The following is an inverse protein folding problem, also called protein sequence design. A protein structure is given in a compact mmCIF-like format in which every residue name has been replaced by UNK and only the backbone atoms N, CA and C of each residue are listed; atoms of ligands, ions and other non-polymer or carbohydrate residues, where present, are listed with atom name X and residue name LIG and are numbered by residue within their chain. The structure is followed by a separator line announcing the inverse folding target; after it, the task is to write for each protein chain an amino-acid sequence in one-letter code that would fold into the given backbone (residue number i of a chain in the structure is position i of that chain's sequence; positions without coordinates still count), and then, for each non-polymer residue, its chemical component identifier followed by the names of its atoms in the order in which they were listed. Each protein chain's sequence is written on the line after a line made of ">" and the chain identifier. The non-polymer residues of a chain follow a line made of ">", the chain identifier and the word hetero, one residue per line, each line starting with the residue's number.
data_IF_698650474647
#
_entry.id   IF_698650474647
#
_cell.length_a   1.000
_cell.length_b   1.000
_cell.length_c   1.000
_cell.angle_alpha   90.00
_cell.angle_beta   90.00
_cell.angle_gamma   90.00
#
_symmetry.space_group_name_H-M   'P 1'
#
loop_
_entity.id
_entity.type
_entity.pdbx_description
1 polymer ?
#
# COMPACT_ATOMS: atom_id res chain seq x y z
N UNK A 1 -10.75 12.91 -6.76
CA UNK A 1 -12.22 11.58 -6.28
C UNK A 1 -13.02 12.95 -6.18
N UNK A 2 -14.62 12.59 -6.22
CA UNK A 2 -15.82 13.83 -6.02
C UNK A 2 -15.39 13.55 -4.42
N UNK A 3 -15.51 15.20 -3.87
CA UNK A 3 -15.34 15.56 -2.17
C UNK A 3 -16.83 14.85 -1.52
N UNK A 4 -18.25 14.84 -2.17
CA UNK A 4 -19.16 14.29 -1.26
C UNK A 4 -18.70 12.98 -1.51
N UNK A 5 -18.28 11.77 -2.26
CA UNK A 5 -18.04 10.15 -2.10
C UNK A 5 -16.87 10.50 -1.14
N UNK A 6 -15.86 11.54 -0.98
CA UNK A 6 -14.69 11.47 0.05
C UNK A 6 -15.18 11.78 1.65
N UNK A 7 -15.98 12.56 1.66
CA UNK A 7 -16.68 12.89 3.00
C UNK A 7 -17.72 11.17 3.24
N UNK A 8 -18.16 11.38 1.97
CA UNK A 8 -18.94 9.55 2.80
C UNK A 8 -17.85 8.40 3.21
N UNK A 9 -16.58 8.33 2.18
CA UNK A 9 -15.81 7.59 2.60
C UNK A 9 -15.21 8.03 4.00
N UNK A 10 -14.44 8.77 4.52
CA UNK A 10 -14.23 9.35 5.81
C UNK A 10 -15.06 9.42 7.01
N UNK A 11 -16.55 9.35 6.53
CA UNK A 11 -17.25 9.34 7.82
C UNK A 11 -17.78 7.69 7.81
N UNK A 12 -17.53 6.83 7.03
CA UNK A 12 -17.73 4.92 7.22
C UNK A 12 -17.09 4.63 8.76
N UNK A 13 -18.39 4.45 9.35
CA UNK A 13 -17.75 3.27 10.71
C UNK A 13 -18.29 2.10 10.54
N UNK A 14 -17.84 1.41 11.63
CA UNK A 14 -18.80 -0.21 12.01
C UNK A 14 -19.85 0.63 12.32
N UNK A 15 -20.14 1.51 12.83
CA UNK A 15 -21.15 1.64 13.40
C UNK A 15 -22.08 2.90 12.95
N UNK A 16 -22.49 2.47 11.75
CA UNK A 16 -22.40 3.71 10.65
C UNK A 16 -23.88 4.53 11.26
N UNK A 17 -24.36 5.51 11.60
CA UNK A 17 -24.91 6.28 11.51
C UNK A 17 -26.34 6.40 10.86
N UNK A 18 -27.45 6.43 11.46
CA UNK A 18 -28.34 6.99 10.69
C UNK A 18 -28.65 7.78 9.16
N UNK A 19 -27.79 8.74 9.78
CA UNK A 19 -27.12 9.81 8.54
C UNK A 19 -26.65 8.81 7.55
N UNK A 20 -25.47 7.92 7.43
CA UNK A 20 -24.71 7.63 6.87
C UNK A 20 -25.25 6.61 5.75
N UNK A 21 -26.66 5.97 6.20
CA UNK A 21 -27.71 4.68 5.32
C UNK A 21 -28.14 6.32 4.46
N UNK A 22 -28.42 7.06 4.87
CA UNK A 22 -29.56 7.91 3.75
C UNK A 22 -28.47 8.99 3.24
N UNK A 23 -27.59 9.17 3.48
CA UNK A 23 -26.97 10.02 2.83
C UNK A 23 -25.95 9.31 1.69
N UNK A 24 -25.66 7.72 1.69
CA UNK A 24 -25.16 6.51 0.56
C UNK A 24 -26.21 6.43 0.23
N UNK A 25 -27.16 6.39 0.64
CA UNK A 25 -28.59 6.07 -0.16
C UNK A 25 -28.81 7.40 -1.42
N UNK A 26 -28.73 8.49 -1.00
CA UNK A 26 -28.92 9.97 -1.93
C UNK A 26 -27.69 9.98 -2.85
N UNK A 27 -26.29 9.99 -2.13
CA UNK A 27 -25.12 9.64 -3.65
C UNK A 27 -25.63 8.63 -4.67
N UNK A 28 -26.24 7.50 -4.00
CA UNK A 28 -26.43 6.28 -5.22
C UNK A 28 -27.52 6.96 -6.22
N UNK A 29 -28.76 7.63 -5.76
CA UNK A 29 -29.66 8.00 -6.54
C UNK A 29 -28.83 9.06 -7.41
N UNK A 30 -28.45 9.89 -6.80
CA UNK A 30 -27.45 11.18 -7.85
C UNK A 30 -26.49 10.44 -8.98
N UNK A 31 -25.98 9.21 -8.63
CA UNK A 31 -24.92 8.49 -9.68
C UNK A 31 -23.94 9.25 -10.18
N UNK A 32 -22.74 9.60 -8.93
CA UNK A 32 -22.01 10.49 -9.24
C UNK A 32 -21.02 10.40 -10.08
N UNK A 33 -21.06 11.24 -11.47
CA UNK A 33 -20.62 10.80 -12.39
C UNK A 33 -18.86 11.10 -12.96
N UNK A 34 -19.00 9.56 -13.08
CA UNK A 34 -17.45 9.15 -13.31
C UNK A 34 -16.95 7.91 -13.10
N UNK A 35 -16.56 7.03 -14.34
CA UNK A 35 -15.67 5.67 -14.31
C UNK A 35 -14.74 5.33 -12.81
N UNK A 36 -14.05 6.28 -12.45
CA UNK A 36 -13.03 6.32 -11.03
C UNK A 36 -13.79 6.38 -9.92
N UNK A 37 -15.37 6.88 -9.90
CA UNK A 37 -16.02 7.16 -8.31
C UNK A 37 -16.83 5.97 -8.40
N UNK A 38 -17.14 5.09 -9.33
CA UNK A 38 -18.04 4.11 -9.00
C UNK A 38 -17.58 2.82 -8.62
N UNK A 39 -16.41 2.09 -8.36
CA UNK A 39 -15.63 0.84 -8.12
C UNK A 39 -15.96 1.01 -6.02
N UNK A 40 -15.64 2.34 -5.74
CA UNK A 40 -16.12 3.22 -4.19
C UNK A 40 -17.05 3.35 -4.00
N UNK A 41 -18.25 3.40 -4.65
CA UNK A 41 -19.46 3.61 -4.76
C UNK A 41 -20.16 2.03 -4.03
N UNK A 42 -19.75 1.04 -4.78
CA UNK A 42 -20.33 -0.04 -4.80
C UNK A 42 -19.56 -0.89 -3.94
N UNK A 43 -18.52 -0.69 -3.30
CA UNK A 43 -17.46 -1.50 -2.38
C UNK A 43 -18.25 -0.95 -1.04
N UNK A 44 -18.62 0.55 -1.06
CA UNK A 44 -19.01 1.13 0.48
C UNK A 44 -20.43 0.56 0.56
N UNK A 45 -20.90 0.53 -0.37
CA UNK A 45 -22.47 0.14 -0.21
C UNK A 45 -22.79 -1.49 0.06
N UNK A 46 -22.03 -2.26 -0.20
CA UNK A 46 -21.29 -3.79 0.00
C UNK A 46 -20.86 -3.46 1.31
N UNK A 47 -19.83 -2.78 1.83
CA UNK A 47 -19.72 -2.75 3.23
C UNK A 47 -20.55 -2.20 4.41
N UNK A 48 -21.49 -1.58 3.86
CA UNK A 48 -22.70 -0.81 4.31
C UNK A 48 -23.77 -2.41 4.85
N UNK A 49 -23.94 -2.72 3.62
CA UNK A 49 -24.85 -3.69 3.34
C UNK A 49 -24.42 -5.12 4.78
N UNK A 50 -22.80 -5.35 4.96
CA UNK A 50 -22.97 -6.71 5.39
C UNK A 50 -23.01 -6.33 7.01
N UNK A 51 -22.95 -5.16 7.29
CA UNK A 51 -23.86 -4.50 8.95
C UNK A 51 -25.10 -4.83 9.11
N UNK A 52 -25.78 -3.99 7.84
CA UNK A 52 -27.23 -3.55 8.25
C UNK A 52 -28.30 -3.91 7.10
N UNK A 53 -27.91 -4.29 6.19
CA UNK A 53 -28.43 -4.54 4.88
C UNK A 53 -28.35 -5.24 3.93
N UNK A 54 -29.92 -5.41 3.08
CA UNK A 54 -29.10 -6.03 1.58
C UNK A 54 -28.41 -5.00 0.57
N UNK A 55 -27.51 -5.78 0.11
CA UNK A 55 -26.40 -4.62 -0.77
C UNK A 55 -27.43 -4.29 -1.61
N UNK A 56 -27.70 -2.76 -2.44
CA UNK A 56 -28.45 -2.32 -3.09
C UNK A 56 -28.27 -2.85 -4.57
N UNK A 57 -26.49 -2.14 -4.71
CA UNK A 57 -25.64 -2.22 -5.60
C UNK A 57 -25.21 -3.15 -6.68
N UNK A 58 -25.15 -4.41 -5.86
CA UNK A 58 -24.66 -5.99 -6.46
C UNK A 58 -25.48 -6.56 -7.12
N UNK A 59 -26.88 -6.55 -7.83
CA UNK A 59 -26.94 -7.05 -8.36
C UNK A 59 -27.38 -6.45 -9.80
N UNK A 60 -26.19 -5.62 -10.08
CA UNK A 60 -26.67 -5.05 -11.47
C UNK A 60 -24.64 -5.04 -11.58
N UNK A 61 -23.79 -5.63 -11.23
CA UNK A 61 -22.50 -5.40 -11.51
C UNK A 61 -21.90 -7.13 -11.28
N UNK A 62 -20.43 -6.33 -11.85
CA UNK A 62 -19.84 -8.34 -12.07
C UNK A 62 -19.23 -7.80 -10.80
N UNK A 63 -18.84 -9.43 -10.09
CA UNK A 63 -17.64 -9.35 -9.35
C UNK A 63 -16.22 -9.18 -8.48
N UNK A 64 -15.93 -8.85 -10.53
CA UNK A 64 -14.37 -8.35 -10.09
C UNK A 64 -14.47 -6.73 -9.67
N UNK A 65 -15.65 -5.73 -10.76
CA UNK A 65 -15.65 -4.51 -10.07
C UNK A 65 -15.64 -4.35 -8.56
N UNK A 66 -16.86 -5.22 -8.17
CA UNK A 66 -16.67 -5.58 -6.57
C UNK A 66 -14.92 -5.25 -5.60
N UNK A 67 -14.44 -6.64 -6.33
CA UNK A 67 -13.10 -6.80 -6.07
C UNK A 67 -12.64 -5.44 -5.76
N UNK A 68 -12.07 -4.99 -7.00
CA UNK A 68 -11.32 -3.77 -7.58
C UNK A 68 -11.99 -2.26 -6.33
N UNK A 69 -13.47 -2.25 -6.31
CA UNK A 69 -13.83 -0.90 -5.30
C UNK A 69 -13.38 -1.99 -3.92
N UNK A 70 -13.30 -2.74 -3.56
CA UNK A 70 -13.19 -2.80 -2.11
C UNK A 70 -11.19 -3.21 -2.24
N UNK A 71 -10.51 -3.08 -2.90
CA UNK A 71 -9.14 -2.84 -3.22
C UNK A 71 -9.04 -1.62 -3.08
N UNK A 72 -9.55 -0.62 -3.61
CA UNK A 72 -9.39 0.54 -3.59
C UNK A 72 -9.84 1.26 -2.59
N UNK A 73 -10.96 0.90 -2.23
CA UNK A 73 -11.67 1.12 -0.50
C UNK A 73 -10.35 1.13 0.64
N UNK A 74 -10.13 0.02 0.54
CA UNK A 74 -9.06 -0.48 1.39
C UNK A 74 -7.60 0.30 1.49
N UNK A 75 -7.05 0.62 -0.05
CA UNK A 75 -6.05 1.17 -0.27
C UNK A 75 -6.46 2.58 0.60
N UNK A 76 -7.51 3.19 -0.03
CA UNK A 76 -8.25 4.92 0.30
C UNK A 76 -7.81 5.02 1.98
N UNK A 77 -8.51 3.73 2.66
CA UNK A 77 -8.54 4.19 4.19
C UNK A 77 -6.83 3.55 4.90
N UNK A 78 -5.88 2.74 4.01
CA UNK A 78 -4.78 2.77 4.59
C UNK A 78 -4.01 4.43 4.27
N UNK A 79 -4.26 5.16 3.00
CA UNK A 79 -3.71 6.58 3.23
C UNK A 79 -3.83 7.68 3.92
N UNK A 80 -5.33 7.30 4.67
CA UNK A 80 -5.73 8.30 5.71
C UNK A 80 -5.52 7.90 6.77
N UNK A 81 -4.71 6.77 7.36
CA UNK A 81 -4.14 6.31 8.37
C UNK A 81 -5.55 5.67 9.08
N UNK A 82 -6.72 5.13 8.66
CA UNK A 82 -7.54 4.28 8.75
C UNK A 82 -6.99 2.82 8.79
N UNK A 83 -6.21 2.36 9.33
CA UNK A 83 -5.73 0.83 9.39
C UNK A 83 -6.67 -0.23 9.55
N UNK A 84 -7.44 -0.14 10.84
CA UNK A 84 -8.43 -1.00 11.17
C UNK A 84 -9.79 -0.85 9.89
N UNK A 85 -10.01 0.17 9.36
CA UNK A 85 -10.93 -0.07 8.40
C UNK A 85 -10.47 -0.43 7.21
N UNK A 86 -9.24 -0.35 6.78
CA UNK A 86 -8.40 -0.71 5.54
C UNK A 86 -8.34 -2.37 5.50
N UNK A 87 -7.95 -2.97 7.14
CA UNK A 87 -7.86 -4.13 7.35
C UNK A 87 -9.10 -4.87 7.02
N UNK A 88 -10.39 -3.83 7.27
CA UNK A 88 -11.64 -5.21 7.58
C UNK A 88 -11.77 -4.91 5.85
N UNK A 89 -12.04 -3.73 5.23
CA UNK A 89 -12.71 -3.88 3.88
C UNK A 89 -11.64 -5.33 3.06
N UNK A 90 -9.85 -5.23 3.44
CA UNK A 90 -9.48 -6.23 3.11
C UNK A 90 -9.87 -7.60 3.01
N UNK A 91 -10.32 -7.71 4.44
CA UNK A 91 -10.81 -9.07 4.93
C UNK A 91 -12.35 -9.66 4.10
N UNK A 92 -13.31 -8.58 3.93
CA UNK A 92 -14.25 -8.48 2.59
C UNK A 92 -13.93 -8.87 1.28
N UNK A 93 -12.67 -8.55 0.86
CA UNK A 93 -11.99 -7.98 -0.67
C UNK A 93 -12.09 -10.12 -0.55
N UNK A 94 -10.75 -10.83 0.14
CA UNK A 94 -10.30 -11.66 -0.25
C UNK A 94 -10.73 -12.70 0.26
N UNK A 95 -12.28 -12.29 1.20
CA UNK A 95 -13.52 -13.76 1.43
C UNK A 95 -13.95 -13.78 -0.39
N UNK A 96 -14.07 -12.99 -0.74
CA UNK A 96 -14.34 -13.16 -2.14
C UNK A 96 -13.77 -13.58 -3.44
N UNK A 97 -12.28 -13.74 -3.11
CA UNK A 97 -11.50 -13.70 -3.98
C UNK A 97 -10.69 -15.30 -3.93
N UNK A 98 -10.92 -16.29 -2.24
CA UNK A 98 -10.37 -16.94 -1.91
C UNK A 98 -10.71 -18.41 -2.38
N UNK A 99 -11.43 -18.30 -3.45
CA UNK A 99 -12.57 -19.62 -4.06
C UNK A 99 -11.99 -19.22 -5.53
N UNK A 100 -11.49 -18.40 -6.20
CA UNK A 100 -11.43 -18.27 -8.04
C UNK A 100 -9.11 -18.17 -8.28
N UNK A 101 -10.02 -18.47 -10.13
CA UNK A 101 -8.91 -18.68 -10.73
C UNK A 101 -8.01 -16.94 -10.18
N UNK A 102 -6.54 -17.55 -10.56
CA UNK A 102 -5.34 -16.17 -9.80
C UNK A 102 -5.54 -15.44 -11.42
N UNK A 103 -6.48 -13.83 -11.21
CA UNK A 103 -6.73 -12.88 -11.47
C UNK A 103 -5.49 -12.11 -10.82
N UNK A 104 -5.06 -10.84 -11.91
CA UNK A 104 -4.58 -9.77 -11.32
C UNK A 104 -4.94 -9.67 -10.41
N UNK A 105 -6.00 -9.08 -10.22
CA UNK A 105 -7.11 -8.68 -9.09
C UNK A 105 -7.03 -9.15 -8.19
N UNK A 106 -6.98 -10.68 -8.20
CA UNK A 106 -7.19 -11.60 -6.91
C UNK A 106 -5.79 -11.52 -5.84
N UNK A 107 -5.02 -11.53 -7.03
CA UNK A 107 -3.68 -11.74 -6.46
C UNK A 107 -3.51 -10.09 -5.57
N UNK A 108 -3.54 -8.82 -6.45
CA UNK A 108 -3.52 -7.60 -5.88
C UNK A 108 -4.13 -7.42 -4.40
N UNK A 109 -5.65 -7.61 -4.73
CA UNK A 109 -6.51 -7.74 -3.26
C UNK A 109 -5.57 -9.00 -2.06
N UNK A 110 -4.71 -10.24 -2.10
CA UNK A 110 -4.38 -10.92 -1.19
C UNK A 110 -3.51 -10.18 -0.65
N UNK A 111 -2.92 -9.67 -1.43
CA UNK A 111 -1.27 -8.47 -1.39
C UNK A 111 -1.47 -7.75 -0.31
N UNK A 112 -2.40 -6.54 -0.76
CA UNK A 112 -3.65 -5.74 0.00
C UNK A 112 -3.82 -6.31 1.57
N UNK A 113 -4.32 -7.13 1.30
CA UNK A 113 -4.42 -7.64 2.91
C UNK A 113 -3.84 -8.65 3.51
N UNK A 114 -2.63 -9.00 3.06
CA UNK A 114 -0.96 -9.31 3.47
C UNK A 114 -0.52 -8.20 3.87
N UNK A 115 -0.49 -6.95 3.84
CA UNK A 115 0.37 -5.77 4.11
C UNK A 115 -0.70 -5.13 5.11
N UNK A 116 -1.89 -4.93 5.14
CA UNK A 116 -2.54 -4.32 6.10
C UNK A 116 -2.87 -5.15 7.49
N UNK A 117 -2.49 -6.67 7.45
CA UNK A 117 -2.61 -7.45 8.33
C UNK A 117 -0.93 -7.65 9.22
N UNK A 118 -0.73 -7.23 8.18
CA UNK A 118 1.03 -6.50 8.28
C UNK A 118 1.44 -5.32 9.20
N UNK A 119 0.62 -4.37 8.95
CA UNK A 119 0.89 -3.35 9.65
C UNK A 119 0.23 -3.25 11.05
N UNK A 120 -1.04 -3.80 10.76
CA UNK A 120 -1.77 -4.33 12.34
C UNK A 120 -0.96 -5.24 13.44
N UNK A 121 0.17 -5.91 12.77
CA UNK A 121 0.76 -6.68 13.84
C UNK A 121 0.24 -8.19 13.62
N UNK A 122 -0.73 -8.47 12.77
CA UNK A 122 -1.65 -9.75 12.79
C UNK A 122 -0.94 -10.80 12.22
N UNK A 123 0.93 -11.42 12.99
CA UNK A 123 1.43 -11.99 12.33
C UNK A 123 1.21 -13.52 11.81
N UNK A 124 -0.24 -14.31 12.36
CA UNK A 124 -0.44 -15.20 11.82
C UNK A 124 -1.10 -15.33 10.10
N UNK A 125 -1.66 -14.13 10.57
CA UNK A 125 -3.01 -14.02 9.44
C UNK A 125 -1.98 -13.48 8.12
N UNK A 126 -0.56 -12.67 8.27
CA UNK A 126 0.53 -12.37 7.47
C UNK A 126 1.35 -13.41 6.62
N UNK A 127 1.64 -14.39 7.92
CA UNK A 127 2.37 -15.59 7.49
C UNK A 127 1.37 -16.77 6.69
N UNK A 128 0.32 -16.96 7.07
CA UNK A 128 -0.75 -16.99 6.28
C UNK A 128 -0.96 -16.81 4.66
N UNK A 129 -0.97 -15.22 4.17
CA UNK A 129 -1.38 -15.12 3.43
C UNK A 129 0.41 -14.90 2.27
N UNK A 130 1.52 -14.88 3.07
CA UNK A 130 2.89 -14.43 3.02
C UNK A 130 2.94 -16.17 1.93
N UNK A 131 2.96 -17.14 2.74
CA UNK A 131 2.80 -18.06 1.94
C UNK A 131 2.03 -18.81 0.69
N UNK A 132 0.94 -18.07 1.03
CA UNK A 132 0.12 -18.56 -0.35
C UNK A 132 0.28 -17.80 -1.34
N UNK A 133 0.12 -16.62 -1.42
CA UNK A 133 1.42 -16.05 -2.52
C UNK A 133 2.95 -16.22 -2.93
N UNK A 134 3.11 -16.34 -2.11
CA UNK A 134 5.02 -17.11 -2.20
C UNK A 134 4.32 -18.78 -3.48
N UNK A 135 4.07 -19.57 -3.18
CA UNK A 135 3.42 -20.25 -3.96
C UNK A 135 2.96 -19.96 -5.51
N UNK A 136 2.43 -18.77 -5.27
CA UNK A 136 2.27 -18.50 -6.87
C UNK A 136 3.11 -18.15 -8.03
N UNK A 137 4.79 -17.63 -7.40
CA UNK A 137 5.83 -17.32 -8.24
C UNK A 137 5.93 -17.96 -9.30
N UNK A 138 6.06 -19.41 -9.06
CA UNK A 138 6.24 -20.42 -10.36
C UNK A 138 4.89 -20.56 -11.52
N UNK A 139 4.00 -20.37 -11.26
CA UNK A 139 2.23 -20.00 -12.02
C UNK A 139 2.32 -19.04 -12.92
N UNK A 140 2.24 -17.75 -11.63
CA UNK A 140 1.94 -16.23 -12.30
C UNK A 140 2.98 -15.97 -13.02
N UNK A 141 4.02 -16.29 -13.60
CA UNK A 141 5.23 -15.54 -14.45
C UNK A 141 4.40 -15.33 -16.40
N UNK A 142 3.41 -16.16 -16.48
CA UNK A 142 3.20 -15.62 -17.61
C UNK A 142 1.46 -15.06 -17.20
N UNK A 143 0.91 -14.90 -16.10
CA UNK A 143 -0.84 -14.09 -16.13
C UNK A 143 -0.91 -13.17 -15.07
N UNK A 144 0.18 -12.08 -15.04
CA UNK A 144 0.09 -11.25 -14.53
C UNK A 144 0.94 -10.23 -14.95
N UNK A 145 0.57 -9.02 -15.37
CA UNK A 145 0.98 -7.88 -15.50
C UNK A 145 2.27 -7.45 -14.44
N UNK A 146 3.06 -6.91 -14.98
CA UNK A 146 5.13 -6.50 -14.91
C UNK A 146 4.64 -5.81 -13.52
N UNK A 147 4.16 -4.53 -13.27
CA UNK A 147 3.62 -4.23 -12.37
C UNK A 147 2.53 -4.97 -10.97
N UNK A 148 1.99 -5.89 -11.80
CA UNK A 148 1.84 -6.54 -10.24
C UNK A 148 3.25 -7.49 -9.70
N UNK A 149 3.57 -7.80 -10.69
CA UNK A 149 5.11 -8.64 -10.03
C UNK A 149 6.05 -7.95 -9.43
N UNK A 150 6.11 -6.61 -9.70
CA UNK A 150 6.64 -5.60 -9.05
C UNK A 150 6.06 -5.41 -7.63
N UNK A 151 5.15 -5.36 -7.73
CA UNK A 151 4.32 -5.03 -6.30
C UNK A 151 4.41 -6.35 -4.97
N UNK A 152 4.27 -7.68 -5.83
CA UNK A 152 4.12 -8.82 -5.29
C UNK A 152 5.69 -9.39 -4.75
N UNK A 153 6.38 -9.14 -5.63
CA UNK A 153 7.72 -9.26 -4.76
C UNK A 153 8.49 -8.21 -3.71
N UNK A 154 8.00 -6.88 -4.31
CA UNK A 154 8.46 -6.31 -2.77
C UNK A 154 7.84 -6.22 -1.68
N UNK A 155 6.10 -6.80 -1.75
CA UNK A 155 5.77 -6.99 -0.79
C UNK A 155 6.50 -8.34 0.21
N UNK A 156 6.46 -9.27 -0.10
CA UNK A 156 7.17 -10.22 -0.17
C UNK A 156 8.93 -10.38 0.27
N UNK A 157 9.16 -9.65 0.14
CA UNK A 157 10.99 -8.84 0.65
C UNK A 157 10.26 -7.87 2.11
N UNK A 158 9.57 -7.39 2.13
CA UNK A 158 9.11 -6.64 3.42
C UNK A 158 8.66 -7.57 4.65
N UNK A 159 7.56 -8.34 3.78
CA UNK A 159 6.74 -9.33 5.46
C UNK A 159 7.86 -10.59 5.26
N UNK A 160 8.74 -10.82 4.59
CA UNK A 160 10.08 -11.88 4.93
C UNK A 160 10.95 -11.65 6.07
N UNK A 161 11.65 -10.18 5.74
CA UNK A 161 12.41 -9.94 7.04
C UNK A 161 11.52 -9.98 8.28
N UNK A 162 10.21 -9.67 8.36
CA UNK A 162 9.94 -9.85 9.92
C UNK A 162 9.47 -11.35 10.17
N UNK A 163 9.43 -11.85 9.78
CA UNK A 163 7.87 -13.33 9.76
C UNK A 163 8.80 -14.07 9.70
N UNK A 164 9.67 -14.61 8.37
CA UNK A 164 10.10 -15.68 7.95
C UNK A 164 11.13 -16.24 8.10
N UNK A 165 12.33 -15.36 8.17
CA UNK A 165 13.75 -16.12 8.47
C UNK A 165 14.45 -16.15 7.12
N UNK A 166 13.79 -15.81 5.72
CA UNK A 166 14.26 -15.90 4.79
C UNK A 166 14.45 -14.80 4.30
N UNK A 167 15.84 -14.75 3.60
CA UNK A 167 16.63 -13.72 3.00
C UNK A 167 15.69 -12.73 2.38
N UNK A 168 15.78 -11.55 2.72
CA UNK A 168 14.56 -10.55 1.34
C UNK A 168 15.47 -10.45 0.12
N UNK A 169 16.16 -9.99 0.30
CA UNK A 169 17.86 -9.87 -1.01
C UNK A 169 16.73 -10.67 -2.15
N UNK A 170 16.34 -12.19 -2.00
CA UNK A 170 15.94 -13.41 -3.01
C UNK A 170 14.81 -12.29 -3.29
N UNK A 171 13.91 -11.89 -2.89
CA UNK A 171 12.44 -11.27 -3.08
C UNK A 171 13.09 -9.89 -4.00
N UNK A 172 13.65 -8.86 -3.81
CA UNK A 172 14.05 -7.36 -3.36
C UNK A 172 14.77 -7.76 -5.02
N UNK A 173 15.39 -8.58 -5.37
CA UNK A 173 16.14 -9.24 -6.48
C UNK A 173 15.08 -9.16 -7.91
N UNK A 174 14.24 -10.00 -7.57
CA UNK A 174 13.36 -10.35 -8.62
C UNK A 174 12.39 -8.83 -8.69
N UNK A 175 12.09 -8.34 -7.51
CA UNK A 175 11.52 -6.98 -7.80
C UNK A 175 11.62 -5.88 -8.65
N UNK A 176 13.45 -6.00 -8.74
CA UNK A 176 14.09 -4.62 -9.35
C UNK A 176 13.80 -5.42 -10.53
N UNK A 177 14.23 -6.76 -11.43
CA UNK A 177 13.87 -7.72 -12.20
C UNK A 177 12.53 -7.30 -12.90
N UNK A 178 11.35 -6.41 -12.02
CA UNK A 178 10.30 -6.51 -12.57
C UNK A 178 9.94 -5.36 -12.81
N UNK A 179 10.97 -4.24 -12.37
CA UNK A 179 10.53 -2.61 -11.89
C UNK A 179 10.67 -2.16 -13.55
N UNK A 180 9.56 -1.23 -13.87
CA UNK A 180 9.76 -0.28 -15.54
C UNK A 180 9.34 1.24 -14.86
N UNK A 181 9.36 1.44 -13.36
CA UNK A 181 9.59 2.45 -13.27
C UNK A 181 10.81 3.14 -12.10
N UNK A 182 11.36 4.49 -12.53
CA UNK A 182 12.26 4.53 -11.45
C UNK A 182 11.94 5.05 -9.96
N UNK A 183 10.53 5.33 -10.26
CA UNK A 183 9.92 5.21 -8.42
C UNK A 183 10.01 3.86 -7.75
N UNK A 184 10.13 2.63 -8.55
CA UNK A 184 9.14 1.33 -8.60
C UNK A 184 11.06 0.58 -7.88
N UNK A 185 12.06 0.90 -8.34
CA UNK A 185 13.73 0.99 -8.30
C UNK A 185 13.94 1.52 -6.53
N UNK A 186 13.86 2.60 -7.15
CA UNK A 186 14.09 3.69 -5.96
C UNK A 186 13.31 3.26 -4.39
N UNK A 187 11.76 2.73 -4.63
CA UNK A 187 10.88 1.89 -3.49
C UNK A 187 12.29 1.05 -2.72
N UNK A 188 12.32 -0.16 -3.85
CA UNK A 188 13.06 -1.03 -3.25
C UNK A 188 14.23 -1.02 -2.95
N UNK A 189 15.44 -0.35 -3.39
CA UNK A 189 16.41 0.55 -3.05
C UNK A 189 16.22 1.01 -1.23
N UNK A 190 15.22 1.64 -0.99
CA UNK A 190 14.87 1.69 0.21
C UNK A 190 14.24 0.80 1.19
N UNK A 191 14.13 -0.39 0.61
CA UNK A 191 13.50 -0.98 1.13
C UNK A 191 15.10 -2.47 1.71
N UNK A 192 15.55 -2.37 0.76
CA UNK A 192 17.23 -2.91 0.93
C UNK A 192 18.02 -2.25 1.71
N UNK A 193 17.70 -0.80 1.78
CA UNK A 193 18.80 0.33 2.71
C UNK A 193 18.29 0.05 4.15
N UNK A 194 16.91 -0.68 4.19
CA UNK A 194 16.08 -0.73 5.65
C UNK A 194 16.49 -2.00 6.13
N UNK A 195 16.32 -3.40 4.86
CA UNK A 195 17.37 -4.45 5.60
C UNK A 195 18.24 -4.73 6.20
N UNK A 196 19.83 -3.49 5.04
CA UNK A 196 20.84 -3.53 5.35
C UNK A 196 20.91 -3.03 6.88
N UNK A 197 20.32 -1.98 7.28
CA UNK A 197 20.63 -1.33 8.73
C UNK A 197 20.15 -2.00 10.11
N UNK A 198 19.09 -3.17 9.52
CA UNK A 198 18.49 -3.76 10.24
C UNK A 198 19.49 -4.81 10.86
N UNK A 199 20.32 -5.56 9.84
CA UNK A 199 21.75 -6.50 10.16
C UNK A 199 22.91 -5.47 10.57
N UNK A 200 22.82 -4.21 10.66
CA UNK A 200 23.87 -3.52 10.90
C UNK A 200 24.85 -3.36 10.21
N UNK A 201 24.84 -3.59 8.65
CA UNK A 201 25.81 -2.55 7.53
C UNK A 201 25.10 -1.46 7.47
N UNK A 202 25.59 -0.50 8.32
CA UNK A 202 25.60 0.67 8.22
C UNK A 202 26.15 1.35 6.95
N UNK A 203 27.65 0.72 6.69
CA UNK A 203 28.10 1.48 5.23
C UNK A 203 27.33 1.20 4.49
N UNK A 204 26.57 0.31 3.67
CA UNK A 204 25.99 -0.50 2.52
C UNK A 204 24.88 0.68 2.79
N UNK A 205 23.93 0.74 3.97
CA UNK A 205 22.44 0.94 4.02
C UNK A 205 22.70 2.55 3.62
N UNK A 206 23.76 3.24 4.04
CA UNK A 206 23.75 4.71 3.71
C UNK A 206 24.25 5.17 2.54
N UNK A 207 25.14 4.00 2.04
CA UNK A 207 25.32 4.18 0.51
C UNK A 207 24.61 4.38 -0.63
N UNK A 208 22.94 3.20 -0.49
CA UNK A 208 22.23 3.09 -0.95
C UNK A 208 20.96 4.22 -0.96
N UNK A 209 20.69 4.76 0.59
CA UNK A 209 20.19 5.98 0.79
C UNK A 209 20.68 6.86 0.51
N UNK A 210 21.49 7.56 0.21
CA UNK A 210 22.27 8.52 -0.37
C UNK A 210 22.37 8.46 -2.06
N UNK A 211 22.44 7.58 -2.74
CA UNK A 211 22.37 7.25 -3.74
C UNK A 211 20.96 7.49 -4.51
N UNK A 212 20.03 6.97 -3.64
CA UNK A 212 18.38 7.23 -3.59
C UNK A 212 17.87 8.75 -3.59
N UNK A 213 19.01 9.23 -2.76
CA UNK A 213 18.43 10.73 -2.33
C UNK A 213 18.98 11.36 -3.49
N UNK A 214 20.04 11.60 -4.45
CA UNK A 214 20.42 11.74 -5.06
C UNK A 214 19.60 11.37 -6.55
N UNK A 215 19.10 10.19 -6.87
CA UNK A 215 18.48 10.06 -8.13
C UNK A 215 16.95 10.23 -7.90
N UNK A 216 16.20 10.70 -6.83
CA UNK A 216 15.32 11.30 -6.45
C UNK A 216 15.07 13.04 -6.92
N UNK A 217 16.13 13.63 -7.80
CA UNK A 217 16.01 14.62 -8.23
C UNK A 217 15.88 14.51 -9.63
N UNK A 218 15.75 13.50 -10.20
CA UNK A 218 15.38 13.10 -11.55
C UNK A 218 13.87 13.77 -12.31
N UNK A 219 13.61 14.06 -12.86
CA UNK A 219 12.63 14.49 -13.13
C UNK A 219 11.66 13.39 -13.75
N UNK A 220 12.00 12.48 -13.80
CA UNK A 220 11.25 10.70 -14.17
C UNK A 220 10.61 10.57 -13.12
N UNK A 221 10.79 10.59 -11.55
CA UNK A 221 10.48 9.91 -10.53
C UNK A 221 9.17 10.75 -10.18
N UNK A 222 7.41 10.41 -10.63
CA UNK A 222 6.51 10.69 -9.84
C UNK A 222 6.80 11.07 -8.27
N UNK A 223 6.18 12.43 -7.81
CA UNK A 223 6.70 12.59 -6.07
C UNK A 223 7.92 12.54 -5.91
N UNK A 224 8.70 13.27 -6.21
CA UNK A 224 10.31 13.27 -5.88
C UNK A 224 10.39 13.36 -4.17
N UNK A 225 9.82 14.07 -3.80
CA UNK A 225 9.36 14.27 -2.25
C UNK A 225 9.35 13.49 -1.16
N UNK A 226 8.81 12.70 -1.80
CA UNK A 226 8.60 10.81 -1.08
C UNK A 226 9.41 9.82 -1.36
N UNK A 227 10.15 10.21 -1.83
CA UNK A 227 11.17 8.92 -2.46
C UNK A 227 12.39 9.43 -1.67
N UNK A 228 12.72 11.08 -1.47
CA UNK A 228 13.76 11.81 -0.87
C UNK A 228 13.83 11.84 0.49
N UNK A 229 12.27 11.92 0.71
CA UNK A 229 12.30 11.80 2.22
C UNK A 229 12.55 10.42 2.88
N UNK A 230 12.29 9.35 2.63
CA UNK A 230 12.42 7.99 2.88
C UNK A 230 13.66 7.73 2.90
N UNK A 231 14.47 7.92 1.85
CA UNK A 231 16.15 8.29 1.68
C UNK A 231 16.75 8.57 2.85
N UNK A 232 16.09 10.20 3.14
CA UNK A 232 16.78 10.61 4.12
C UNK A 232 16.61 10.23 5.90
N UNK A 233 15.11 10.20 5.74
CA UNK A 233 15.10 8.71 6.96
C UNK A 233 15.92 7.89 7.29
N UNK A 234 16.02 6.93 6.57
CA UNK A 234 17.19 6.30 6.63
C UNK A 234 18.18 6.97 6.62
N UNK A 235 18.65 7.62 6.51
CA UNK A 235 20.09 8.67 6.48
C UNK A 235 20.06 8.62 8.24
N UNK A 236 19.29 9.59 8.58
CA UNK A 236 19.04 10.25 9.64
C UNK A 236 18.92 8.78 10.61
N UNK A 237 18.31 7.60 10.72
CA UNK A 237 18.16 6.75 11.38
C UNK A 237 19.89 5.91 11.50
N UNK A 238 20.34 5.98 10.94
CA UNK A 238 22.23 5.45 10.40
C UNK A 238 22.48 6.14 11.43
N UNK A 239 22.57 7.50 11.13
CA UNK A 239 23.65 8.68 11.96
C UNK A 239 23.41 8.76 13.18
N UNK A 240 21.90 8.86 13.72
CA UNK A 240 21.68 8.46 15.17
C UNK A 240 22.27 7.28 15.71
N UNK A 241 22.18 5.94 14.94
CA UNK A 241 22.91 4.46 15.51
C UNK A 241 23.96 4.41 15.80
N UNK A 242 24.72 4.98 14.26
CA UNK A 242 26.25 5.75 14.71
C UNK A 242 26.75 6.77 15.57
N UNK A 243 25.97 7.77 16.05
CA UNK A 243 26.62 8.57 16.99
C UNK A 243 27.72 9.68 16.36
N UNK A 244 26.53 9.95 15.07
CA UNK A 244 27.04 11.09 13.90
C UNK A 244 26.41 11.56 13.74
N UNK A 245 26.49 12.98 15.46
CA UNK A 245 24.91 13.71 15.18
C UNK A 245 25.45 14.77 14.57
N UNK A 246 26.41 15.54 13.92
CA UNK A 246 26.41 16.58 13.44
C UNK A 246 26.19 16.18 11.98
N UNK A 247 26.20 15.30 11.25
CA UNK A 247 25.41 14.37 9.98
C UNK A 247 23.76 14.15 10.41
N UNK A 248 23.49 13.82 11.54
CA UNK A 248 22.36 13.60 11.69
C UNK A 248 21.64 15.17 11.72
N UNK A 249 21.93 15.84 12.31
CA UNK A 249 21.59 17.35 12.28
C UNK A 249 21.05 18.19 11.15
N UNK A 250 22.07 17.77 9.88
CA UNK A 250 22.22 18.31 8.69
C UNK A 250 21.34 17.71 7.57
N UNK A 251 20.84 16.26 8.38
CA UNK A 251 19.77 15.33 7.12
C UNK A 251 18.83 16.03 8.34
N UNK A 252 18.53 15.81 9.48
CA UNK A 252 17.21 16.36 9.81
C UNK A 252 16.61 17.94 9.62
N UNK A 253 18.06 18.51 9.06
CA UNK A 253 17.46 20.43 8.37
C UNK A 253 16.70 20.06 6.94
N UNK A 254 17.40 19.13 6.19
CA UNK A 254 16.88 18.55 5.39
C UNK A 254 15.51 18.15 4.94
N UNK A 255 15.15 16.99 5.99
CA UNK A 255 14.04 16.83 6.28
C UNK A 255 13.00 17.76 6.37
N UNK A 256 13.02 18.61 7.35
CA UNK A 256 12.44 20.31 7.57
C UNK A 256 12.45 20.67 5.99
N UNK A 257 13.55 21.39 5.53
CA UNK A 257 13.45 21.91 4.48
C UNK A 257 12.07 21.29 3.59
N UNK A 258 12.70 20.17 3.45
CA UNK A 258 11.57 19.23 2.47
C UNK A 258 10.07 19.22 2.87
N UNK A 259 9.78 19.16 4.65
CA UNK A 259 8.02 19.05 4.90
C UNK A 259 7.82 20.74 4.68
N UNK A 260 8.82 21.74 4.71
CA UNK A 260 8.04 23.15 4.20
C UNK A 260 7.97 23.09 3.05
N UNK A 261 8.85 22.65 1.90
CA UNK A 261 8.80 22.82 0.56
C UNK A 261 7.44 22.04 -0.22
N UNK A 262 7.09 20.51 0.62
CA UNK A 262 6.00 19.73 0.36
C UNK A 262 5.44 19.10 0.88
N UNK A 263 4.67 20.12 2.12
CA UNK A 263 3.82 19.76 3.15
C UNK A 263 2.82 18.12 3.27
N UNK A 264 2.19 18.16 1.78
CA UNK A 264 1.91 16.98 1.55
C UNK A 264 2.67 15.88 1.29
N UNK A 265 3.62 15.92 1.23
CA UNK A 265 4.46 15.04 0.58
C UNK A 265 4.53 13.53 2.03
N UNK A 266 4.21 14.07 3.35
CA UNK A 266 3.45 12.81 4.64
C UNK A 266 2.34 12.58 4.29
N UNK A 267 1.51 12.73 3.50
CA UNK A 267 0.07 13.14 3.50
C UNK A 267 -0.26 11.99 2.28
N UNK A 268 0.72 12.00 1.40
CA UNK A 268 -0.21 10.90 0.36
C UNK A 268 1.51 9.99 -0.36
N UNK A 269 0.99 8.51 0.63
CA UNK A 269 1.94 7.33 0.44
C UNK A 269 1.29 6.76 -1.24
N UNK A 270 2.68 6.84 -1.80
CA UNK A 270 2.09 6.24 -3.50
C UNK A 270 0.74 5.46 -3.28
#
# INVERSE_FOLDING_TARGET
>A
MNECLKDILLSFSLRPSASFGRDLEELIRRRPVGKKNWPYLLAVDYMHSLLKSIPRLLNEESLEELVEGLYRLSYFYALHSKDHLSYLVSCAGVALVDNGIASSIAVRMKMLHMMTSFEMGYAAETLRWFRQLRKLDPELKSQLDQKTHFQLYNNLGLVSKLFTGEDPMVFYSKALESSDEPIESAMVNINIANHLYDISDYSSALGIARQVEKDSLSSEIPNPAYVRGNALICQLKIHLRTGSLFDAGQVAAKLEALSSEYPEWLDEPL
#
